data_IF_709853734192
#
_entry.id   IF_709853734192
#
_cell.length_a   1.000
_cell.length_b   1.000
_cell.length_c   1.000
_cell.angle_alpha   90.00
_cell.angle_beta   90.00
_cell.angle_gamma   90.00
#
_symmetry.space_group_name_H-M   'P 1'
#
loop_
_entity.id
_entity.type
_entity.pdbx_description
1 polymer ?
#
# COMPACT_ATOMS: atom_id res chain seq x y z
N UNK A 1 12.06 -37.05 39.95
CA UNK A 1 13.90 -36.52 40.57
C UNK A 1 14.61 -37.17 39.21
N UNK A 2 15.21 -35.95 38.28
CA UNK A 2 16.11 -36.19 37.43
C UNK A 2 17.62 -35.78 37.68
N UNK A 3 18.35 -36.83 37.38
CA UNK A 3 19.39 -36.52 37.49
C UNK A 3 20.55 -36.14 36.75
N UNK A 4 21.12 -34.89 37.40
CA UNK A 4 22.45 -34.25 36.57
C UNK A 4 23.87 -34.60 36.43
N UNK A 5 24.16 -34.68 35.19
CA UNK A 5 25.22 -35.35 34.69
C UNK A 5 25.99 -34.06 34.35
N UNK A 6 27.60 -34.09 34.72
CA UNK A 6 28.80 -33.40 35.06
C UNK A 6 28.36 -32.13 33.16
N UNK A 7 28.12 -31.32 33.69
CA UNK A 7 28.73 -30.51 32.11
C UNK A 7 27.26 -29.77 32.02
N UNK A 8 26.71 -29.16 32.73
CA UNK A 8 25.89 -28.17 32.75
C UNK A 8 26.28 -26.84 32.44
N UNK A 9 26.13 -26.15 31.31
CA UNK A 9 26.99 -24.61 31.51
C UNK A 9 25.99 -23.66 32.05
N UNK A 10 26.25 -23.38 33.31
CA UNK A 10 25.36 -22.13 33.36
C UNK A 10 25.26 -20.89 32.91
N UNK A 11 24.07 -20.80 32.30
CA UNK A 11 23.97 -19.73 31.79
C UNK A 11 22.95 -18.71 32.31
N UNK A 12 23.14 -17.65 32.48
CA UNK A 12 22.12 -16.66 33.31
C UNK A 12 21.22 -16.05 32.54
N UNK A 13 20.61 -16.56 31.84
CA UNK A 13 19.40 -16.51 30.76
C UNK A 13 18.49 -16.59 31.27
N UNK A 14 17.87 -15.68 31.26
CA UNK A 14 16.36 -15.27 32.38
C UNK A 14 15.49 -16.45 31.20
N UNK A 15 14.63 -16.77 31.96
CA UNK A 15 13.65 -18.16 31.47
C UNK A 15 13.18 -18.03 30.29
N UNK A 16 13.97 -18.73 29.47
CA UNK A 16 13.60 -19.08 27.77
C UNK A 16 12.27 -19.92 27.66
N UNK A 17 11.50 -19.35 27.38
CA UNK A 17 10.12 -20.29 26.80
C UNK A 17 9.62 -21.50 27.77
N UNK A 18 8.35 -21.31 28.87
CA UNK A 18 7.75 -22.39 29.43
C UNK A 18 6.59 -22.65 28.46
N UNK A 19 6.49 -23.98 27.85
CA UNK A 19 5.38 -24.27 26.84
C UNK A 19 3.67 -23.70 27.27
N UNK A 20 3.24 -23.78 26.57
CA UNK A 20 1.92 -23.33 27.47
C UNK A 20 1.34 -24.46 28.28
N UNK A 21 1.66 -26.22 27.81
CA UNK A 21 1.47 -26.96 29.18
C UNK A 21 2.36 -27.05 30.21
N UNK A 22 3.29 -26.18 30.33
CA UNK A 22 4.03 -26.03 31.89
C UNK A 22 4.19 -25.06 32.38
N UNK A 23 3.09 -24.00 31.88
CA UNK A 23 2.51 -22.51 32.43
C UNK A 23 1.28 -22.91 33.06
N UNK A 24 1.76 -22.61 34.29
CA UNK A 24 0.27 -22.71 35.35
C UNK A 24 -0.78 -21.91 35.03
N UNK A 25 -1.75 -22.55 33.71
CA UNK A 25 -2.71 -21.92 33.28
C UNK A 25 -4.32 -21.21 34.79
N UNK A 26 -3.10 -20.62 35.28
CA UNK A 26 -3.55 -19.88 36.62
C UNK A 26 -5.26 -18.67 36.33
N UNK A 27 -6.03 -18.61 36.33
CA UNK A 27 -6.75 -17.97 35.64
C UNK A 27 -7.31 -16.94 36.89
N UNK A 28 -7.25 -17.59 38.46
CA UNK A 28 -7.49 -17.16 39.27
C UNK A 28 -7.65 -17.85 40.46
N UNK A 29 -8.54 -17.50 41.73
CA UNK A 29 -8.98 -18.32 42.62
C UNK A 29 -9.78 -19.24 42.63
N UNK A 30 -9.45 -20.54 42.75
CA UNK A 30 -10.59 -21.69 42.77
C UNK A 30 -11.12 -22.16 43.94
N UNK A 31 -12.10 -21.91 44.30
CA UNK A 31 -12.87 -21.96 45.27
C UNK A 31 -12.65 -23.47 46.30
N UNK A 32 -12.84 -23.49 47.19
CA UNK A 32 -12.45 -25.00 48.41
C UNK A 32 -11.38 -25.82 48.01
N UNK A 33 -10.68 -25.27 47.48
CA UNK A 33 -9.23 -25.83 47.07
C UNK A 33 -8.29 -25.78 48.07
N UNK A 34 -8.43 -25.16 49.03
CA UNK A 34 -8.01 -25.34 50.41
C UNK A 34 -8.50 -26.38 51.33
N UNK A 35 -9.47 -26.50 50.86
CA UNK A 35 -10.13 -27.70 51.40
C UNK A 35 -9.60 -29.43 51.19
N UNK A 36 -9.36 -29.32 49.92
CA UNK A 36 -9.20 -30.86 49.56
C UNK A 36 -7.71 -31.07 49.16
N UNK A 37 -7.36 -31.71 49.28
CA UNK A 37 -6.10 -32.76 49.32
C UNK A 37 -5.83 -33.96 48.64
N UNK A 38 -4.98 -34.03 48.14
CA UNK A 38 -4.23 -35.72 47.48
C UNK A 38 -4.48 -35.40 45.93
N UNK A 39 -4.42 -33.66 45.28
CA UNK A 39 -4.61 -33.87 44.13
C UNK A 39 -3.26 -32.39 43.97
N UNK A 40 -2.52 -32.45 43.15
CA UNK A 40 -1.69 -31.34 42.58
C UNK A 40 -2.56 -30.42 42.46
N UNK A 41 -2.01 -28.65 42.34
CA UNK A 41 -2.57 -27.73 42.14
C UNK A 41 -3.17 -27.35 40.67
N UNK A 42 -2.32 -28.19 39.55
CA UNK A 42 -3.00 -28.21 38.37
C UNK A 42 -3.96 -29.07 38.09
N UNK A 43 -3.52 -29.71 38.52
CA UNK A 43 -5.56 -31.07 37.98
C UNK A 43 -6.40 -30.47 39.07
N UNK A 44 -6.06 -29.72 40.38
CA UNK A 44 -7.25 -29.22 40.96
C UNK A 44 -8.08 -27.72 40.28
N UNK A 45 -7.12 -27.19 39.60
CA UNK A 45 -7.25 -25.83 38.76
C UNK A 45 -8.26 -26.13 37.27
N UNK A 46 -7.69 -27.67 36.68
CA UNK A 46 -7.95 -27.69 35.21
C UNK A 46 -9.40 -28.73 35.52
N UNK A 47 -9.50 -29.28 36.57
CA UNK A 47 -11.10 -30.24 36.97
C UNK A 47 -11.94 -29.18 37.41
N UNK A 48 -11.79 -28.20 38.01
CA UNK A 48 -12.73 -27.13 39.03
C UNK A 48 -13.04 -26.04 37.36
N UNK A 49 -11.86 -25.98 35.83
CA UNK A 49 -12.40 -25.39 35.07
C UNK A 49 -13.39 -26.32 34.27
N UNK A 50 -12.96 -27.33 33.83
CA UNK A 50 -13.86 -28.32 33.21
C UNK A 50 -14.94 -28.91 34.18
N UNK A 51 -15.20 -28.69 35.26
CA UNK A 51 -16.72 -28.75 36.01
C UNK A 51 -17.43 -26.98 35.68
N UNK A 52 -17.05 -26.08 36.23
CA UNK A 52 -17.72 -24.78 35.62
C UNK A 52 -17.74 -24.88 33.72
N UNK A 53 -17.16 -25.04 33.19
CA UNK A 53 -17.32 -25.04 32.14
C UNK A 53 -18.60 -26.00 31.77
N UNK A 54 -18.68 -27.56 32.35
CA UNK A 54 -19.38 -28.40 31.95
C UNK A 54 -20.99 -27.88 32.74
N UNK A 55 -21.00 -26.97 33.91
CA UNK A 55 -21.96 -26.91 34.83
C UNK A 55 -22.96 -25.63 33.89
N UNK A 56 -21.73 -24.87 32.95
CA UNK A 56 -22.22 -23.59 31.85
C UNK A 56 -23.02 -23.85 30.86
N UNK A 57 -22.41 -25.01 30.11
CA UNK A 57 -23.33 -25.85 29.08
C UNK A 57 -23.98 -26.44 29.77
N UNK A 58 -24.20 -27.54 30.79
CA UNK A 58 -25.74 -27.78 31.06
C UNK A 58 -26.74 -26.78 31.22
N UNK A 59 -26.25 -25.48 31.60
CA UNK A 59 -26.89 -24.37 32.04
C UNK A 59 -27.11 -23.66 30.59
N UNK A 60 -26.82 -23.86 29.49
CA UNK A 60 -27.32 -23.39 28.21
C UNK A 60 -28.50 -23.91 27.05
N UNK A 61 -29.09 -25.37 27.53
CA UNK A 61 -30.52 -25.90 27.34
C UNK A 61 -31.43 -24.80 27.91
N UNK A 62 -31.40 -24.29 29.31
CA UNK A 62 -32.58 -23.84 30.09
C UNK A 62 -32.42 -22.63 29.54
N UNK A 63 -33.93 -22.11 29.36
CA UNK A 63 -34.29 -21.29 28.74
C UNK A 63 -34.35 -20.08 29.81
N UNK A 64 -33.54 -20.28 30.95
CA UNK A 64 -34.22 -19.09 32.05
C UNK A 64 -32.43 -18.81 32.44
N UNK A 65 -31.23 -19.29 31.65
CA UNK A 65 -30.04 -19.32 32.22
C UNK A 65 -29.84 -17.62 31.66
N UNK A 66 -28.80 -17.36 32.52
CA UNK A 66 -28.37 -15.84 31.60
C UNK A 66 -27.55 -15.30 30.26
N UNK A 67 -27.24 -16.19 29.83
CA UNK A 67 -26.37 -16.39 29.05
C UNK A 67 -26.87 -16.54 27.70
N UNK A 68 -28.34 -16.97 27.63
CA UNK A 68 -29.14 -17.69 26.52
C UNK A 68 -28.64 -19.28 26.17
N UNK A 69 -29.25 -19.15 24.86
CA UNK A 69 -29.13 -20.18 23.85
C UNK A 69 -27.95 -20.24 23.00
N UNK A 70 -26.77 -20.05 23.06
CA UNK A 70 -25.41 -19.60 21.88
C UNK A 70 -24.95 -21.03 21.51
N UNK A 71 -24.93 -20.81 19.50
CA UNK A 71 -24.91 -21.94 19.18
C UNK A 71 -22.77 -22.27 19.24
N UNK A 72 -22.49 -22.74 19.98
CA UNK A 72 -21.59 -23.69 19.83
C UNK A 72 -21.10 -24.90 19.55
N UNK A 73 -19.64 -25.20 19.14
CA UNK A 73 -19.50 -26.68 18.77
C UNK A 73 -19.10 -27.81 20.28
N UNK A 74 -19.16 -26.51 21.19
CA UNK A 74 -18.81 -27.29 22.58
C UNK A 74 -20.12 -27.61 23.47
N UNK A 75 -21.01 -27.14 22.68
CA UNK A 75 -22.79 -27.09 23.25
C UNK A 75 -23.29 -28.87 23.76
N UNK A 76 -23.84 -29.10 24.72
CA UNK A 76 -24.50 -30.37 25.23
C UNK A 76 -25.79 -30.72 24.34
N UNK A 77 -26.13 -30.03 23.66
CA UNK A 77 -27.22 -30.30 22.55
C UNK A 77 -27.19 -30.26 20.94
N UNK A 78 -27.15 -31.40 20.79
CA UNK A 78 -26.95 -31.64 19.22
C UNK A 78 -27.58 -30.45 17.79
N UNK A 79 -28.96 -29.53 18.54
CA UNK A 79 -29.17 -28.80 17.58
C UNK A 79 -28.33 -27.38 17.85
N UNK A 80 -27.80 -27.29 18.60
CA UNK A 80 -26.70 -26.05 18.54
C UNK A 80 -25.52 -26.03 18.22
N UNK A 81 -25.04 -27.45 18.02
CA UNK A 81 -23.78 -27.90 17.40
C UNK A 81 -24.37 -27.61 16.53
N UNK A 82 -25.42 -28.48 15.72
CA UNK A 82 -25.95 -28.47 14.18
C UNK A 82 -25.75 -26.96 13.65
N UNK A 83 -26.22 -26.19 14.32
CA UNK A 83 -26.62 -24.24 13.88
C UNK A 83 -25.31 -23.69 14.04
N UNK A 84 -24.55 -24.11 15.30
CA UNK A 84 -23.23 -23.37 14.27
C UNK A 84 -22.52 -24.15 13.85
N UNK A 85 -22.43 -25.16 13.36
CA UNK A 85 -21.80 -25.89 11.99
C UNK A 85 -22.78 -25.42 10.77
N UNK A 86 -24.06 -24.77 10.84
CA UNK A 86 -23.98 -24.27 9.41
C UNK A 86 -23.99 -22.78 9.45
N UNK A 87 -24.03 -22.07 10.49
CA UNK A 87 -23.37 -20.95 10.43
C UNK A 87 -21.82 -20.61 10.25
N UNK A 88 -20.83 -21.73 10.70
CA UNK A 88 -19.82 -21.41 9.85
C UNK A 88 -19.57 -21.74 8.38
N UNK A 89 -19.97 -22.87 7.87
CA UNK A 89 -20.54 -22.98 7.07
C UNK A 89 -20.93 -22.20 6.03
N UNK A 90 -22.04 -21.17 6.63
CA UNK A 90 -22.85 -20.39 5.53
C UNK A 90 -21.77 -19.22 5.45
N UNK A 91 -20.63 -19.06 6.67
CA UNK A 91 -19.86 -17.60 6.24
C UNK A 91 -18.81 -17.86 5.42
N UNK A 92 -18.38 -19.06 5.22
CA UNK A 92 -17.51 -19.35 3.82
C UNK A 92 -18.39 -19.51 2.77
N UNK A 93 -19.57 -19.76 2.68
CA UNK A 93 -20.47 -20.08 1.35
C UNK A 93 -20.98 -18.27 0.87
N UNK A 94 -20.81 -17.81 2.40
CA UNK A 94 -21.59 -16.25 1.87
C UNK A 94 -20.10 -15.46 1.89
N UNK A 95 -19.24 -15.84 1.82
CA UNK A 95 -18.19 -14.87 2.22
C UNK A 95 -18.15 -13.67 1.29
N UNK A 96 -18.31 -12.44 0.90
CA UNK A 96 -18.19 -11.97 -0.26
C UNK A 96 -17.04 -11.95 -1.37
N UNK A 97 -17.04 -12.26 -2.49
CA UNK A 97 -16.17 -12.55 -3.11
C UNK A 97 -15.38 -10.80 -3.65
N UNK A 98 -14.68 -10.15 -2.92
CA UNK A 98 -14.10 -8.84 -3.28
C UNK A 98 -12.82 -9.43 -4.14
N UNK A 99 -12.89 -9.28 -5.63
CA UNK A 99 -11.81 -9.04 -6.22
C UNK A 99 -11.30 -8.00 -6.43
N UNK A 100 -9.60 -7.39 -6.12
CA UNK A 100 -9.29 -6.62 -5.94
C UNK A 100 -8.64 -6.07 -7.86
N UNK A 101 -8.93 -4.99 -8.00
CA UNK A 101 -8.68 -5.05 -9.79
C UNK A 101 -7.86 -3.87 -9.59
N UNK A 102 -6.43 -3.75 -10.24
CA UNK A 102 -5.30 -3.02 -10.53
C UNK A 102 -5.69 -1.70 -11.40
N UNK A 103 -6.91 -2.05 -11.67
CA UNK A 103 -7.66 -0.84 -12.88
C UNK A 103 -8.83 0.12 -12.48
N UNK A 104 -8.54 1.22 -12.34
CA UNK A 104 -9.78 2.35 -12.33
C UNK A 104 -10.24 2.36 -12.96
N UNK A 105 -11.28 1.92 -13.07
CA UNK A 105 -12.77 1.40 -13.91
C UNK A 105 -12.99 3.04 -14.61
N UNK A 106 -13.21 4.48 -13.22
CA UNK A 106 -13.81 5.49 -13.36
C UNK A 106 -12.82 5.99 -14.47
N UNK A 107 -11.52 6.01 -13.73
CA UNK A 107 -10.29 6.52 -15.19
C UNK A 107 -10.71 6.34 -16.26
N UNK A 108 -10.71 4.83 -16.33
CA UNK A 108 -10.89 4.25 -17.95
C UNK A 108 -12.08 4.63 -18.72
N UNK A 109 -12.77 5.42 -18.13
CA UNK A 109 -13.88 5.84 -18.76
C UNK A 109 -13.94 7.16 -19.10
N UNK A 110 -13.03 7.98 -18.12
CA UNK A 110 -12.82 9.36 -18.50
C UNK A 110 -11.95 9.43 -19.59
N UNK A 111 -11.32 8.50 -19.59
CA UNK A 111 -9.72 8.58 -20.94
C UNK A 111 -10.73 8.28 -22.21
N UNK A 112 -11.36 7.00 -22.00
CA UNK A 112 -11.83 6.90 -23.15
C UNK A 112 -13.14 7.97 -23.91
N UNK A 113 -13.72 8.72 -22.89
CA UNK A 113 -14.79 9.87 -23.42
C UNK A 113 -14.25 10.99 -23.80
N UNK A 114 -13.02 10.96 -23.08
CA UNK A 114 -11.79 12.70 -23.38
C UNK A 114 -11.46 12.39 -24.36
N UNK A 115 -10.84 11.01 -25.38
CA UNK A 115 -10.29 10.44 -26.66
C UNK A 115 -11.37 10.63 -28.05
N UNK A 116 -12.90 10.38 -27.54
CA UNK A 116 -13.87 11.07 -28.55
C UNK A 116 -14.13 12.10 -28.43
N UNK A 117 -14.19 12.83 -27.43
CA UNK A 117 -14.29 14.58 -28.17
C UNK A 117 -12.63 15.37 -28.36
N UNK A 118 -11.94 14.09 -27.87
CA UNK A 118 -10.74 15.04 -28.70
C UNK A 118 -11.00 14.76 -30.05
N UNK A 119 -11.41 13.40 -30.57
CA UNK A 119 -11.95 12.92 -31.71
C UNK A 119 -12.76 14.11 -33.05
N UNK A 120 -13.96 14.05 -31.79
CA UNK A 120 -14.69 15.04 -32.59
C UNK A 120 -14.31 16.62 -32.82
N UNK A 121 -13.85 17.13 -31.90
CA UNK A 121 -13.10 18.18 -31.98
C UNK A 121 -11.60 18.17 -33.52
N UNK A 122 -10.96 17.32 -33.78
CA UNK A 122 -10.52 17.04 -35.08
C UNK A 122 -11.08 16.94 -36.27
N UNK A 123 -12.02 16.32 -35.89
CA UNK A 123 -13.58 16.01 -37.12
C UNK A 123 -13.97 17.78 -37.74
N UNK A 124 -14.01 18.40 -36.58
CA UNK A 124 -14.97 20.19 -36.88
C UNK A 124 -13.45 21.06 -37.50
N UNK A 125 -12.50 20.51 -37.97
CA UNK A 125 -11.66 21.29 -38.54
C UNK A 125 -11.28 20.57 -40.45
N UNK A 126 -11.53 19.71 -40.13
CA UNK A 126 -11.94 18.31 -41.61
C UNK A 126 -12.03 19.31 -42.54
N UNK A 127 -11.52 20.28 -43.99
CA UNK A 127 -12.52 20.68 -44.86
C UNK A 127 -13.41 19.59 -45.41
N UNK A 128 -14.30 20.44 -45.76
CA UNK A 128 -15.65 19.40 -46.75
C UNK A 128 -14.73 19.03 -47.55
N UNK A 129 -13.61 19.01 -48.19
CA UNK A 129 -13.15 18.74 -49.55
C UNK A 129 -12.38 17.49 -49.63
N UNK A 130 -12.54 16.77 -47.81
CA UNK A 130 -11.83 15.53 -47.96
C UNK A 130 -10.41 15.41 -48.05
N UNK A 131 -9.52 16.79 -48.55
CA UNK A 131 -8.20 16.95 -49.16
C UNK A 131 -7.46 17.86 -48.34
N UNK A 132 -6.63 17.52 -47.94
CA UNK A 132 -5.24 18.59 -47.33
C UNK A 132 -4.81 19.42 -48.48
N UNK A 133 -5.43 21.11 -48.58
CA UNK A 133 -5.27 21.74 -49.57
C UNK A 133 -3.37 21.89 -49.91
N UNK A 134 -3.36 21.67 -50.96
CA UNK A 134 -1.78 21.56 -50.96
C UNK A 134 -1.44 22.87 -51.05
N UNK A 135 0.36 22.97 -50.22
CA UNK A 135 0.76 24.10 -49.96
C UNK A 135 1.67 25.01 -51.16
N UNK A 136 0.74 25.68 -51.68
CA UNK A 136 1.02 26.57 -52.97
C UNK A 136 2.42 26.76 -53.68
N UNK A 137 3.45 27.41 -52.22
CA UNK A 137 4.27 27.61 -52.46
C UNK A 137 5.37 27.28 -50.94
N UNK A 138 6.49 27.13 -51.08
CA UNK A 138 6.89 26.38 -50.03
C UNK A 138 8.13 27.96 -50.23
N UNK A 139 8.14 28.36 -48.89
CA UNK A 139 9.06 29.74 -48.79
C UNK A 139 10.37 29.22 -48.60
N UNK A 140 11.64 29.33 -48.90
CA UNK A 140 12.45 28.96 -48.89
C UNK A 140 13.28 29.57 -47.55
N UNK A 141 13.94 29.34 -46.42
CA UNK A 141 14.82 30.25 -45.76
C UNK A 141 15.94 30.91 -46.48
N UNK A 142 16.05 31.50 -47.53
CA UNK A 142 17.37 32.82 -47.66
C UNK A 142 18.12 33.20 -46.63
N UNK A 143 19.25 33.33 -47.21
CA UNK A 143 20.63 33.96 -45.99
C UNK A 143 19.94 35.52 -46.28
N UNK A 144 20.20 36.27 -44.81
CA UNK A 144 19.40 37.12 -44.56
C UNK A 144 20.28 38.41 -45.68
N UNK A 145 21.87 38.35 -45.96
CA UNK A 145 22.52 39.40 -46.68
C UNK A 145 21.67 38.81 -48.15
N UNK A 146 20.88 37.71 -48.60
CA UNK A 146 20.09 38.00 -50.03
C UNK A 146 19.02 37.93 -50.12
N UNK A 147 18.09 38.61 -48.64
CA UNK A 147 17.12 38.96 -48.72
C UNK A 147 16.47 40.16 -48.69
N UNK A 148 17.50 41.02 -48.24
CA UNK A 148 17.55 42.28 -48.37
C UNK A 148 18.83 43.24 -49.41
N UNK A 149 18.52 43.07 -50.66
CA UNK A 149 19.37 44.11 -51.70
C UNK A 149 19.42 45.52 -51.46
N UNK A 150 19.92 46.12 -50.34
CA UNK A 150 20.09 46.98 -49.99
C UNK A 150 21.77 47.06 -50.41
N UNK A 151 21.71 48.49 -51.32
CA UNK A 151 23.15 48.77 -51.96
C UNK A 151 23.52 49.01 -50.57
N UNK A 152 24.79 48.93 -50.10
CA UNK A 152 26.28 49.06 -49.10
C UNK A 152 26.28 50.68 -49.08
N UNK A 153 25.39 51.28 -48.15
CA UNK A 153 25.14 52.81 -48.14
C UNK A 153 26.82 52.72 -46.96
N UNK A 154 28.05 53.16 -47.66
CA UNK A 154 29.12 53.50 -46.31
C UNK A 154 28.63 53.90 -45.54
N UNK A 155 28.33 53.18 -44.38
CA UNK A 155 28.31 53.46 -43.04
C UNK A 155 29.66 54.34 -42.34
N UNK A 156 29.51 55.33 -41.80
CA UNK A 156 31.13 55.00 -40.86
C UNK A 156 30.99 53.79 -40.06
N UNK A 157 32.47 53.74 -39.86
CA UNK A 157 32.43 52.65 -38.97
C UNK A 157 32.25 52.89 -37.75
N UNK A 158 31.34 52.32 -37.30
CA UNK A 158 31.06 52.10 -35.31
C UNK A 158 32.57 51.76 -34.93
N UNK A 159 33.00 52.66 -33.93
CA UNK A 159 33.95 52.60 -33.20
C UNK A 159 33.03 50.97 -32.34
N UNK A 160 34.20 49.86 -32.38
CA UNK A 160 34.10 49.15 -31.72
C UNK A 160 34.61 49.07 -30.55
N UNK A 161 33.60 49.47 -29.76
CA UNK A 161 34.06 49.19 -27.80
C UNK A 161 34.07 47.25 -27.64
N UNK A 162 35.86 47.32 -27.53
CA UNK A 162 35.97 45.98 -26.98
C UNK A 162 35.35 45.72 -25.97
N UNK A 163 34.25 45.82 -25.07
CA UNK A 163 34.11 45.14 -23.44
C UNK A 163 33.25 44.02 -23.74
N UNK A 164 33.89 42.54 -23.68
CA UNK A 164 33.46 41.84 -24.19
C UNK A 164 31.98 41.01 -23.50
N UNK A 165 31.37 41.00 -24.78
CA UNK A 165 30.10 40.13 -24.90
C UNK A 165 29.90 38.85 -23.57
N UNK A 166 29.73 38.90 -22.57
CA UNK A 166 29.20 38.27 -21.53
C UNK A 166 27.65 37.15 -22.17
N UNK A 167 28.25 36.13 -22.56
CA UNK A 167 27.69 35.41 -22.76
C UNK A 167 26.78 34.56 -21.58
N UNK A 168 25.70 35.68 -20.87
CA UNK A 168 24.90 35.15 -19.49
C UNK A 168 23.65 34.77 -20.50
N UNK A 169 23.50 33.48 -20.50
CA UNK A 169 21.71 32.91 -20.64
C UNK A 169 21.28 33.45 -19.44
N UNK A 170 19.91 33.91 -19.93
CA UNK A 170 18.83 34.00 -18.38
C UNK A 170 18.21 32.93 -18.23
N UNK A 171 18.09 31.89 -17.46
CA UNK A 171 16.64 30.68 -16.91
C UNK A 171 15.70 32.00 -16.41
N UNK A 172 14.45 31.03 -17.09
CA UNK A 172 13.29 31.99 -17.02
C UNK A 172 12.93 32.06 -15.21
N UNK A 173 13.74 31.27 -14.51
CA UNK A 173 13.95 31.91 -12.75
C UNK A 173 14.76 33.51 -12.72
N UNK A 174 15.12 33.78 -13.74
CA UNK A 174 15.75 35.05 -13.44
C UNK A 174 17.26 35.20 -13.07
N UNK A 175 18.04 33.78 -12.66
CA UNK A 175 19.17 33.61 -12.73
C UNK A 175 20.21 33.52 -13.55
N UNK A 176 21.23 34.21 -13.75
CA UNK A 176 22.49 35.11 -14.57
C UNK A 176 23.21 33.75 -14.21
N UNK A 177 23.77 32.57 -14.97
CA UNK A 177 24.96 31.72 -14.90
C UNK A 177 25.44 31.82 -15.95
N UNK A 178 27.50 32.00 -15.09
CA UNK A 178 28.69 32.13 -16.65
C UNK A 178 28.75 30.55 -16.70
N UNK A 179 29.38 30.41 -18.08
CA UNK A 179 30.19 29.17 -18.66
C UNK A 179 30.31 28.52 -17.64
N UNK A 180 31.46 28.74 -16.71
CA UNK A 180 32.27 27.59 -16.06
C UNK A 180 31.56 27.39 -15.08
N UNK A 181 30.42 27.48 -14.66
CA UNK A 181 29.29 27.06 -14.10
C UNK A 181 28.38 25.90 -14.24
N UNK A 182 28.33 26.01 -15.58
CA UNK A 182 27.50 25.03 -16.80
C UNK A 182 28.47 23.87 -16.73
N UNK A 183 29.40 24.30 -16.92
CA UNK A 183 30.99 22.94 -16.95
C UNK A 183 31.13 22.29 -15.95
N UNK A 184 30.95 22.89 -14.68
CA UNK A 184 31.28 22.06 -13.87
C UNK A 184 29.66 21.50 -13.04
N UNK A 185 28.31 21.84 -13.60
CA UNK A 185 27.36 21.41 -13.44
C UNK A 185 26.96 19.63 -13.97
N UNK A 186 27.45 20.22 -15.82
CA UNK A 186 27.83 19.36 -17.12
C UNK A 186 28.66 17.92 -16.52
N UNK A 187 29.02 18.07 -15.99
CA UNK A 187 30.26 17.06 -15.46
C UNK A 187 29.78 16.13 -14.21
N UNK A 188 28.44 16.69 -13.63
CA UNK A 188 27.69 15.99 -12.29
C UNK A 188 27.11 14.85 -13.28
N UNK A 189 26.53 15.05 -14.63
CA UNK A 189 25.17 14.33 -15.09
C UNK A 189 25.74 13.53 -16.39
N UNK A 190 26.81 13.77 -16.65
CA UNK A 190 27.29 12.24 -17.69
C UNK A 190 27.87 11.18 -17.03
N UNK A 191 27.52 10.84 -16.09
CA UNK A 191 27.84 10.03 -14.80
C UNK A 191 26.58 8.78 -14.25
N UNK A 192 25.59 8.77 -15.21
CA UNK A 192 24.66 8.15 -15.46
C UNK A 192 23.59 7.22 -15.96
#
# INVERSE_FOLDING_TARGET
MALRGNGTRITHNNSTYIPPSLMPGYCGYVPTSKLLYGDTFGNATIKYFQDFRSGAMACSTIPYSRGGMFPSIFSNSGLLVSAQRAQSRNRTLNSPYWARFNVDFKRQETLKSFGEHSQKHRESYKDKTGTRLPVKHFVIPVKESDKYFWKQIDQPPMKTTSEGVRQDQAFPSGIQTSLDDRVMRDVFFERR
#
